data_IF_180856610317
#
_entry.id   IF_180856610317
#
_cell.length_a   1.000
_cell.length_b   1.000
_cell.length_c   1.000
_cell.angle_alpha   90.00
_cell.angle_beta   90.00
_cell.angle_gamma   90.00
#
_symmetry.space_group_name_H-M   'P 1'
#
loop_
_entity.id
_entity.type
_entity.pdbx_description
1 polymer ?
#
# COMPACT_ATOMS: atom_id res chain seq x y z
N UNK A 1 13.20 -9.23 -17.68
CA UNK A 1 12.64 -8.73 -16.37
C UNK A 1 11.84 -8.12 -16.60
N UNK A 2 10.75 -8.12 -15.88
CA UNK A 2 9.64 -7.65 -15.79
C UNK A 2 9.71 -6.55 -14.99
N UNK A 3 9.02 -5.30 -15.27
CA UNK A 3 8.83 -4.25 -13.83
C UNK A 3 7.10 -3.80 -13.61
N UNK A 4 7.12 -4.20 -12.69
CA UNK A 4 5.99 -4.20 -12.04
C UNK A 4 6.08 -2.46 -10.86
N UNK A 5 4.44 -1.55 -12.09
CA UNK A 5 4.44 -0.28 -10.96
C UNK A 5 3.45 -0.33 -9.79
N UNK A 6 4.22 0.15 -8.81
CA UNK A 6 3.40 0.07 -7.27
C UNK A 6 3.28 1.60 -6.84
N UNK A 7 2.56 2.33 -5.82
CA UNK A 7 2.44 3.08 -5.63
C UNK A 7 2.69 3.39 -4.05
N UNK A 8 3.56 4.08 -3.41
CA UNK A 8 4.45 3.72 -2.18
C UNK A 8 3.42 5.11 -1.67
N UNK A 9 2.78 4.72 -0.17
CA UNK A 9 2.39 6.11 0.96
C UNK A 9 3.38 5.78 2.16
N UNK A 10 4.40 6.82 2.59
CA UNK A 10 4.89 6.93 3.52
C UNK A 10 4.13 7.82 4.59
N UNK A 11 4.35 7.51 6.14
CA UNK A 11 3.60 8.49 6.79
C UNK A 11 3.91 9.33 6.81
N UNK A 12 3.49 10.61 6.78
CA UNK A 12 3.18 11.92 6.78
C UNK A 12 3.86 12.61 5.28
N UNK A 13 3.91 11.90 4.43
CA UNK A 13 4.37 11.89 3.35
C UNK A 13 3.25 11.69 2.20
N UNK A 14 2.97 12.79 1.25
CA UNK A 14 2.72 12.55 -0.35
C UNK A 14 3.29 10.94 -0.68
N UNK A 15 2.11 10.12 -1.46
CA UNK A 15 2.43 8.70 -2.14
C UNK A 15 3.19 9.27 -3.29
N UNK A 16 4.34 8.29 -4.04
CA UNK A 16 4.98 8.26 -4.77
C UNK A 16 5.28 6.85 -5.85
N UNK A 17 4.71 7.03 -7.46
CA UNK A 17 5.29 5.84 -8.18
C UNK A 17 6.72 5.47 -7.89
N UNK A 18 6.52 3.69 -7.32
CA UNK A 18 7.82 3.00 -7.63
C UNK A 18 7.61 2.14 -8.72
N UNK A 19 8.96 1.73 -8.96
CA UNK A 19 9.12 0.49 -10.09
C UNK A 19 9.83 -0.99 -9.49
N UNK A 20 9.27 -1.82 -9.08
CA UNK A 20 9.61 -3.06 -8.00
C UNK A 20 9.93 -4.07 -9.52
N UNK A 21 11.36 -5.11 -8.96
CA UNK A 21 11.55 -6.22 -10.18
C UNK A 21 10.88 -7.25 -9.70
N UNK A 22 11.01 -7.31 -8.64
CA UNK A 22 10.18 -9.23 -8.21
C UNK A 22 9.62 -8.48 -6.20
N UNK A 23 9.12 -9.57 -5.82
CA UNK A 23 8.24 -9.25 -4.23
C UNK A 23 9.24 -8.84 -3.57
N UNK A 24 10.74 -9.26 -3.50
CA UNK A 24 11.67 -9.07 -2.75
C UNK A 24 12.07 -7.70 -2.51
N UNK A 25 11.91 -6.97 -3.33
CA UNK A 25 11.74 -5.29 -3.46
C UNK A 25 10.43 -4.85 -2.28
N UNK A 26 9.48 -5.73 -2.18
CA UNK A 26 8.62 -5.23 -1.27
C UNK A 26 8.85 -5.14 0.16
N UNK A 27 9.83 -6.42 0.65
CA UNK A 27 10.28 -5.89 1.65
C UNK A 27 10.97 -4.90 2.17
N UNK A 28 11.88 -4.90 1.32
CA UNK A 28 12.59 -3.47 1.48
C UNK A 28 12.01 -2.12 1.48
N UNK A 29 10.73 -1.91 0.26
CA UNK A 29 9.58 -0.71 0.37
C UNK A 29 9.06 -0.59 1.89
N UNK A 30 8.62 -1.91 2.60
CA UNK A 30 8.03 -1.96 3.91
C UNK A 30 8.53 -1.85 5.03
N UNK A 31 10.37 -2.06 5.03
CA UNK A 31 11.21 -2.06 5.90
C UNK A 31 11.38 -3.35 7.09
N UNK A 32 10.90 -4.65 5.97
CA UNK A 32 10.76 -5.95 7.05
C UNK A 32 9.75 -7.21 6.43
N UNK A 33 9.49 -7.83 6.99
CA UNK A 33 8.65 -8.89 6.81
C UNK A 33 7.17 -8.21 6.26
N UNK A 34 6.14 -8.84 5.32
CA UNK A 34 5.28 -8.08 5.21
C UNK A 34 4.06 -8.55 5.24
N UNK A 35 2.78 -8.34 5.33
CA UNK A 35 1.62 -9.04 5.01
C UNK A 35 0.99 -8.31 4.00
N UNK A 36 0.20 -8.91 4.02
CA UNK A 36 -1.32 -8.45 2.49
C UNK A 36 -2.39 -8.14 3.01
N UNK A 37 -2.54 -6.96 3.24
CA UNK A 37 -4.04 -6.48 3.45
C UNK A 37 -4.87 -5.96 2.25
N UNK A 38 -6.38 -6.02 2.90
CA UNK A 38 -7.07 -5.17 2.13
C UNK A 38 -8.31 -4.19 2.66
N UNK A 39 -8.73 -3.48 1.49
CA UNK A 39 -9.55 -2.23 1.93
C UNK A 39 -11.16 -2.39 1.05
N UNK A 40 -11.83 -2.17 2.21
CA UNK A 40 -13.33 -2.71 1.24
C UNK A 40 -13.21 -1.53 0.33
N UNK A 41 -12.80 -0.24 0.08
CA UNK A 41 -13.20 0.78 -1.07
C UNK A 41 -12.02 0.62 -2.40
N UNK A 42 -10.98 -0.31 -2.04
CA UNK A 42 -9.91 -0.13 -2.97
C UNK A 42 -9.87 -1.77 -3.63
N UNK A 43 -11.00 -1.69 -4.13
CA UNK A 43 -11.26 -3.24 -5.03
C UNK A 43 -10.31 -3.82 -6.66
N UNK A 44 -9.41 -4.71 -5.85
CA UNK A 44 -8.55 -5.13 -7.08
C UNK A 44 -7.14 -4.49 -6.60
N UNK A 45 -6.68 -3.99 -6.05
CA UNK A 45 -5.54 -3.40 -5.06
C UNK A 45 -5.40 -3.79 -3.95
N UNK A 46 -4.01 -4.32 -3.60
CA UNK A 46 -4.35 -4.82 -2.40
C UNK A 46 -2.37 -3.65 -1.48
N UNK A 47 -2.67 -3.50 -0.22
CA UNK A 47 -1.96 -2.94 0.36
C UNK A 47 -0.90 -4.05 1.26
N UNK A 48 0.57 -3.65 0.62
CA UNK A 48 1.68 -4.28 1.31
C UNK A 48 2.13 -3.49 2.30
N UNK A 49 2.43 -4.13 3.96
CA UNK A 49 2.30 -3.35 5.08
C UNK A 49 3.13 -4.10 6.03
N UNK A 50 4.65 -3.72 6.40
CA UNK A 50 5.07 -4.29 7.24
C UNK A 50 4.21 -5.18 8.49
N UNK A 51 4.22 -6.35 9.12
CA UNK A 51 3.67 -7.33 9.51
C UNK A 51 3.97 -6.73 11.09
N UNK A 52 5.01 -6.61 11.46
CA UNK A 52 5.65 -5.92 13.19
C UNK A 52 5.49 -4.33 13.02
N UNK A 53 4.67 -3.47 12.20
CA UNK A 53 5.05 -1.81 12.01
C UNK A 53 3.77 -1.47 13.32
N UNK A 54 3.08 -2.42 13.85
CA UNK A 54 2.25 -1.89 14.74
C UNK A 54 2.82 -1.20 16.07
N UNK A 55 2.78 -0.07 16.29
CA UNK A 55 2.98 0.23 17.87
C UNK A 55 4.68 0.35 17.66
N UNK A 56 4.82 -0.01 16.82
CA UNK A 56 6.61 0.10 16.48
C UNK A 56 6.91 1.46 15.61
N UNK A 57 6.59 1.33 14.60
CA UNK A 57 6.54 2.37 13.61
C UNK A 57 4.89 3.67 13.53
N UNK A 58 5.26 4.66 12.97
CA UNK A 58 4.21 5.84 12.99
C UNK A 58 2.87 5.40 12.00
N UNK A 59 2.12 5.75 12.59
CA UNK A 59 1.07 5.46 11.76
C UNK A 59 0.44 6.51 10.59
N UNK A 60 0.09 5.80 9.67
CA UNK A 60 0.15 6.43 8.02
C UNK A 60 -1.58 6.42 7.62
N UNK A 61 -2.68 5.58 7.73
CA UNK A 61 -3.49 6.24 7.37
C UNK A 61 -4.88 5.12 8.15
N UNK A 62 -5.54 5.37 8.22
CA UNK A 62 -6.65 4.08 8.55
C UNK A 62 -7.50 3.49 7.00
N UNK A 63 -7.74 2.02 7.35
CA UNK A 63 -8.10 1.36 6.45
C UNK A 63 -9.57 0.34 6.80
N UNK A 64 -10.40 0.37 6.25
CA UNK A 64 -11.50 -0.64 6.97
C UNK A 64 -11.34 -1.81 5.76
N UNK A 65 -11.33 -3.21 6.48
CA UNK A 65 -11.41 -4.24 6.09
C UNK A 65 -12.55 -5.37 6.59
N UNK A 66 -13.76 -5.79 5.58
CA UNK A 66 -14.62 -6.33 6.12
C UNK A 66 -15.40 -5.61 7.15
N UNK A 67 -15.75 -4.75 6.75
CA UNK A 67 -16.58 -3.66 7.94
C UNK A 67 -16.00 -3.13 9.47
N UNK A 68 -14.75 -3.44 9.07
CA UNK A 68 -13.74 -3.02 10.47
C UNK A 68 -12.33 -2.11 10.63
N UNK A 69 -12.73 -1.27 11.09
CA UNK A 69 -11.60 0.09 11.43
C UNK A 69 -10.15 -0.59 11.78
N UNK A 70 -9.41 -0.46 11.21
CA UNK A 70 -7.92 -0.53 11.31
C UNK A 70 -6.43 0.88 10.87
N UNK A 71 -5.91 0.84 11.74
CA UNK A 71 -4.38 1.29 11.05
C UNK A 71 -3.48 0.70 10.31
N UNK A 72 -2.94 1.71 9.48
CA UNK A 72 -1.54 1.14 8.62
C UNK A 72 -0.70 1.86 9.53
N UNK A 73 0.21 1.10 10.04
CA UNK A 73 1.92 1.50 10.23
C UNK A 73 2.82 1.24 9.41
N UNK A 74 3.91 3.03 9.33
CA UNK A 74 5.18 2.57 8.51
C UNK A 74 4.77 2.78 6.92
N UNK A 75 5.31 2.80 6.20
CA UNK A 75 5.41 2.47 4.56
C UNK A 75 4.48 1.60 4.40
N UNK A 76 3.15 1.84 3.30
CA UNK A 76 2.24 0.95 2.85
C UNK A 76 2.57 0.89 1.01
N UNK A 77 2.74 -0.18 0.82
CA UNK A 77 3.03 -0.12 -1.20
C UNK A 77 1.67 -0.58 -1.44
N UNK A 78 1.01 0.23 -2.54
CA UNK A 78 -0.30 -0.15 -3.16
C UNK A 78 -0.16 -0.91 -4.44
N UNK A 79 -0.15 -2.44 -4.47
CA UNK A 79 -0.07 -3.37 -5.53
C UNK A 79 -1.44 -3.63 -6.27
N UNK A 80 -1.67 -4.14 -7.62
CA UNK A 80 -2.65 -4.49 -8.20
C UNK A 80 -2.69 -6.07 -7.38
N UNK A 81 -3.93 -6.56 -7.11
CA UNK A 81 -4.06 -8.03 -6.48
C UNK A 81 -3.58 -9.02 -8.04
N UNK A 82 -4.02 -8.82 -8.90
CA UNK A 82 -3.45 -9.82 -10.11
C UNK A 82 -2.07 -9.92 -10.32
N UNK A 83 -1.31 -9.57 -10.00
CA UNK A 83 0.49 -8.97 -10.10
C UNK A 83 0.49 -8.47 -10.80
N UNK A 84 0.39 -7.63 -11.78
CA UNK A 84 0.34 -6.50 -12.45
C UNK A 84 0.62 -5.20 -12.08
N UNK A 85 1.35 -4.67 -13.31
CA UNK A 85 1.50 -3.19 -13.01
C UNK A 85 0.55 -1.97 -12.69
N UNK A 86 0.00 -1.26 -11.76
CA UNK A 86 -0.72 -0.14 -11.18
C UNK A 86 -1.01 0.72 -12.75
N UNK A 87 -2.07 0.89 -13.28
CA UNK A 87 -2.71 1.94 -14.44
C UNK A 87 -2.39 3.45 -13.40
N UNK A 88 -3.09 4.18 -14.72
CA UNK A 88 -3.07 5.43 -14.61
C UNK A 88 -4.71 5.76 -13.62
N UNK A 89 -5.30 4.64 -14.19
CA UNK A 89 -6.73 5.15 -13.50
C UNK A 89 -6.63 4.15 -11.89
N UNK A 90 -5.95 3.34 -11.70
CA UNK A 90 -5.49 2.63 -9.99
C UNK A 90 -5.36 3.72 -9.48
N UNK A 91 -4.61 4.61 -9.97
CA UNK A 91 -3.02 5.26 -9.22
C UNK A 91 -4.07 6.36 -8.62
N UNK A 92 -5.16 7.14 -10.13
CA UNK A 92 -6.42 8.04 -9.31
C UNK A 92 -7.32 7.57 -8.45
N UNK A 93 -7.67 6.54 -7.90
CA UNK A 93 -8.66 5.41 -7.40
C UNK A 93 -7.63 6.05 -6.08
N UNK A 94 -5.90 5.62 -5.60
CA UNK A 94 -5.58 5.42 -4.48
C UNK A 94 -5.55 7.02 -3.96
N UNK A 95 -5.00 7.70 -4.87
CA UNK A 95 -5.02 8.87 -4.49
C UNK A 95 -6.20 9.68 -4.18
N UNK A 96 -7.69 9.34 -4.73
CA UNK A 96 -8.63 9.93 -4.13
C UNK A 96 -9.37 9.03 -2.79
N UNK A 97 -8.84 7.59 -2.71
CA UNK A 97 -8.90 7.05 -1.35
C UNK A 97 -8.19 7.90 -0.39
N UNK A 98 -6.67 8.27 -0.39
CA UNK A 98 -6.01 8.60 0.08
C UNK A 98 -6.63 10.11 0.82
N UNK A 99 -6.93 11.01 -0.15
CA UNK A 99 -7.41 12.26 0.29
C UNK A 99 -8.34 12.53 0.93
N UNK A 100 -9.26 11.16 1.08
CA UNK A 100 -10.27 11.09 2.16
C UNK A 100 -10.25 10.84 3.99
N UNK A 101 -8.66 10.37 3.53
CA UNK A 101 -8.21 10.41 4.92
C UNK A 101 -7.73 11.06 5.31
N UNK A 102 -7.20 12.56 4.93
CA UNK A 102 -6.54 14.05 5.52
C UNK A 102 -7.29 14.33 6.67
#
# INVERSE_FOLDING_TARGET
MIVITVYVKRPHEDATIAEIADTDALSELVDGDFEVVTDDHLEGISLIVNEDGRGVLANNFPITADGYLDWVYGPCVFVKADGRSLSEDDIRVIDQFLAAKK
#
